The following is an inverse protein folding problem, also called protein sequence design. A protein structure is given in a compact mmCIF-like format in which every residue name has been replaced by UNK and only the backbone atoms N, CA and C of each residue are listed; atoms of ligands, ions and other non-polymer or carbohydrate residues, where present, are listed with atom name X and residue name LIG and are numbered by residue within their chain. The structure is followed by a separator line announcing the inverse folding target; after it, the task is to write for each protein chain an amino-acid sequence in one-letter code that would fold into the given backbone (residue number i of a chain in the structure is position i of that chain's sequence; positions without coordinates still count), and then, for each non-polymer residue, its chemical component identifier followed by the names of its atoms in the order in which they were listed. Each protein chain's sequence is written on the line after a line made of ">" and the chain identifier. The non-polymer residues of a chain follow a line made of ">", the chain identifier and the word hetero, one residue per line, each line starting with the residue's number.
data_IF_153108825972
#
_entry.id   IF_153108825972
#
_cell.length_a   1.000
_cell.length_b   1.000
_cell.length_c   1.000
_cell.angle_alpha   90.00
_cell.angle_beta   90.00
_cell.angle_gamma   90.00
#
_symmetry.space_group_name_H-M   'P 1'
#
loop_
_entity.id
_entity.type
_entity.pdbx_description
1 polymer ?
#
# COMPACT_ATOMS: atom_id res chain seq x y z
N UNK A 1 19.54 3.83 -52.62
CA UNK A 1 19.53 3.36 -51.55
C UNK A 1 19.83 4.43 -50.27
N UNK A 2 18.40 4.29 -49.44
CA UNK A 2 18.25 4.58 -48.43
C UNK A 2 18.20 3.73 -47.25
N UNK A 3 19.33 3.16 -46.78
CA UNK A 3 19.21 2.24 -44.92
C UNK A 3 18.55 3.00 -44.02
N UNK A 4 17.50 2.34 -43.49
CA UNK A 4 16.93 2.71 -42.64
C UNK A 4 16.72 1.73 -41.47
N UNK A 5 17.74 2.71 -40.27
CA UNK A 5 18.02 1.90 -38.56
C UNK A 5 17.10 2.07 -38.29
N UNK A 6 16.58 0.66 -38.28
CA UNK A 6 15.38 0.29 -37.45
C UNK A 6 16.16 -0.30 -36.39
N UNK A 7 16.32 0.54 -34.82
CA UNK A 7 17.31 0.32 -33.97
C UNK A 7 16.44 0.05 -32.28
N UNK A 8 15.83 -0.92 -32.15
CA UNK A 8 16.24 -1.00 -30.38
C UNK A 8 15.43 -0.78 -29.50
N UNK A 9 14.16 -0.95 -29.43
CA UNK A 9 12.84 -0.64 -27.99
C UNK A 9 12.92 -2.15 -27.58
N UNK A 10 13.72 -2.97 -27.56
CA UNK A 10 13.28 -4.37 -27.51
C UNK A 10 14.39 -4.86 -25.90
N UNK A 11 15.08 -3.45 -25.18
CA UNK A 11 15.88 -4.38 -24.63
C UNK A 11 15.56 -3.92 -22.71
N UNK A 12 14.58 -3.32 -22.06
CA UNK A 12 14.36 -3.06 -21.13
C UNK A 12 13.23 -4.14 -20.63
N UNK A 13 12.17 -4.86 -21.11
CA UNK A 13 11.05 -5.81 -20.66
C UNK A 13 12.09 -6.91 -19.86
N UNK A 14 12.86 -7.18 -20.83
CA UNK A 14 13.12 -8.58 -20.50
C UNK A 14 14.19 -8.96 -19.41
N UNK A 15 15.32 -8.06 -18.85
CA UNK A 15 15.96 -7.60 -17.77
C UNK A 15 14.93 -7.84 -16.59
N UNK A 16 13.90 -7.55 -16.06
CA UNK A 16 13.22 -7.80 -15.12
C UNK A 16 12.92 -8.66 -14.23
N UNK A 17 12.68 -9.62 -15.25
CA UNK A 17 12.68 -11.18 -14.98
C UNK A 17 13.70 -11.95 -14.95
N UNK A 18 15.17 -11.97 -14.76
CA UNK A 18 16.25 -12.26 -15.01
C UNK A 18 16.78 -11.61 -12.85
N UNK A 19 15.93 -10.91 -12.29
CA UNK A 19 16.59 -10.72 -10.99
C UNK A 19 16.00 -11.62 -9.88
N UNK A 20 17.61 -11.74 -8.74
CA UNK A 20 17.72 -12.84 -8.06
C UNK A 20 16.65 -12.49 -7.01
N UNK A 21 16.11 -13.74 -6.83
CA UNK A 21 15.11 -13.96 -5.81
C UNK A 21 15.80 -14.39 -3.91
N UNK A 22 16.14 -14.01 -3.60
CA UNK A 22 16.37 -14.43 -2.22
C UNK A 22 15.76 -14.77 -1.05
N UNK A 23 14.29 -14.26 -1.26
CA UNK A 23 13.61 -14.88 -0.24
C UNK A 23 12.71 -16.04 -0.57
N UNK A 24 12.38 -16.85 0.55
CA UNK A 24 11.33 -17.66 0.79
C UNK A 24 10.13 -17.28 1.44
N UNK A 25 8.70 -17.79 0.75
CA UNK A 25 7.69 -17.44 1.32
C UNK A 25 7.13 -18.51 2.67
N UNK A 26 6.65 -17.50 3.69
CA UNK A 26 6.28 -18.45 5.27
C UNK A 26 4.94 -17.91 5.22
N UNK A 27 3.96 -18.76 5.04
CA UNK A 27 2.38 -18.84 4.50
C UNK A 27 1.86 -18.81 6.25
N UNK A 28 2.02 -19.70 6.65
CA UNK A 28 1.50 -19.65 8.26
C UNK A 28 1.98 -19.17 9.26
N UNK A 29 3.10 -17.85 9.03
CA UNK A 29 3.18 -17.39 10.46
C UNK A 29 2.43 -16.75 11.00
N UNK A 30 1.08 -16.10 11.00
CA UNK A 30 0.65 -15.53 11.47
C UNK A 30 -0.80 -16.56 12.50
N UNK A 31 -0.69 -16.48 13.56
CA UNK A 31 -1.21 -17.73 14.59
C UNK A 31 -2.78 -16.40 14.72
N UNK A 32 -3.84 -16.64 13.95
CA UNK A 32 -5.27 -16.48 14.28
C UNK A 32 -6.07 -17.60 15.26
N UNK A 33 -6.82 -16.26 16.12
CA UNK A 33 -7.45 -16.97 17.10
C UNK A 33 -8.10 -18.54 16.21
N UNK A 34 -8.89 -19.27 17.39
CA UNK A 34 -9.38 -20.43 16.88
C UNK A 34 -10.78 -20.00 16.25
N UNK A 35 -11.01 -20.33 15.27
CA UNK A 35 -12.26 -20.13 14.44
C UNK A 35 -12.27 -18.70 13.12
N UNK A 36 -10.91 -18.09 13.42
CA UNK A 36 -11.02 -16.65 12.63
C UNK A 36 -10.13 -17.35 11.41
N UNK A 37 -10.64 -16.42 10.72
CA UNK A 37 -10.42 -16.75 9.37
C UNK A 37 -9.50 -15.23 8.77
N UNK A 38 -8.36 -15.20 7.61
CA UNK A 38 -8.40 -13.83 7.27
C UNK A 38 -9.14 -13.16 6.60
N UNK A 39 -9.59 -11.95 6.36
CA UNK A 39 -10.10 -11.43 5.54
C UNK A 39 -9.25 -10.86 4.76
N UNK A 40 -9.25 -10.03 3.34
CA UNK A 40 -8.54 -8.95 2.38
C UNK A 40 -7.63 -8.49 3.49
N UNK A 41 -6.85 -8.91 3.62
CA UNK A 41 -5.28 -8.13 4.57
C UNK A 41 -4.92 -6.74 3.88
N UNK A 42 -5.19 -6.24 4.00
CA UNK A 42 -4.89 -4.82 3.37
C UNK A 42 -3.33 -3.83 3.49
N UNK A 43 -2.88 -3.79 4.97
CA UNK A 43 -2.39 -3.34 5.44
C UNK A 43 -1.28 -4.08 6.87
N UNK A 44 0.03 -3.60 6.73
CA UNK A 44 0.75 -4.15 7.62
C UNK A 44 1.71 -3.03 7.87
N UNK A 45 2.12 -3.01 8.87
CA UNK A 45 3.27 -1.93 9.69
C UNK A 45 3.86 -2.69 10.82
N UNK A 46 5.23 -2.02 11.11
CA UNK A 46 5.67 -2.71 11.77
C UNK A 46 5.99 -1.58 12.97
N UNK A 47 5.57 -1.44 14.25
CA UNK A 47 6.40 -0.36 15.33
C UNK A 47 7.32 -0.77 15.89
N UNK A 48 8.10 0.49 15.53
CA UNK A 48 9.92 0.46 15.59
C UNK A 48 10.56 0.43 17.12
N UNK A 49 9.74 0.80 17.93
CA UNK A 49 9.92 0.39 19.46
C UNK A 49 10.12 -1.21 19.58
N UNK A 50 8.34 -1.72 19.48
CA UNK A 50 8.80 -3.07 19.66
C UNK A 50 9.36 -4.44 19.09
N UNK A 51 9.13 -4.00 18.01
CA UNK A 51 9.26 -5.05 16.60
C UNK A 51 8.23 -5.77 16.15
N UNK A 52 6.91 -5.60 16.76
CA UNK A 52 5.56 -6.33 16.63
C UNK A 52 4.78 -5.56 15.67
N UNK A 53 4.67 -6.58 14.52
CA UNK A 53 3.85 -6.39 13.32
C UNK A 53 2.44 -5.88 13.47
N UNK A 54 2.16 -5.19 13.47
CA UNK A 54 0.35 -4.83 12.99
C UNK A 54 -0.01 -5.47 11.70
N UNK A 55 -1.68 -5.83 11.67
CA UNK A 55 -1.96 -6.18 10.20
C UNK A 55 -3.53 -5.58 10.62
N UNK A 56 -4.31 -5.46 9.50
CA UNK A 56 -5.56 -4.98 9.52
C UNK A 56 -5.48 -5.86 8.65
N UNK A 57 -6.61 -6.19 8.55
CA UNK A 57 -7.87 -7.47 7.29
C UNK A 57 -9.52 -6.71 7.69
N UNK A 58 -9.96 -7.06 6.51
CA UNK A 58 -11.54 -6.52 6.67
C UNK A 58 -12.54 -7.61 6.99
N UNK A 59 -11.98 -7.80 8.10
CA UNK A 59 -12.91 -8.84 9.08
C UNK A 59 -13.41 -9.86 8.51
N UNK A 60 -12.24 -10.69 8.14
CA UNK A 60 -12.24 -12.19 7.46
C UNK A 60 -13.33 -12.29 6.29
N UNK A 61 -13.60 -11.42 5.32
CA UNK A 61 -14.16 -10.72 4.18
C UNK A 61 -13.47 -9.47 3.58
N UNK A 62 -14.35 -9.69 2.46
CA UNK A 62 -13.53 -7.93 1.91
C UNK A 62 -13.89 -6.82 2.47
N UNK A 63 -14.86 -6.83 3.01
CA UNK A 63 -15.08 -5.54 3.80
C UNK A 63 -15.84 -5.68 5.37
N UNK A 64 -15.46 -4.94 6.03
CA UNK A 64 -16.06 -4.75 7.66
C UNK A 64 -17.61 -4.08 7.80
N UNK A 65 -17.92 -4.08 6.98
CA UNK A 65 -19.19 -2.96 6.51
C UNK A 65 -20.61 -3.33 7.24
N UNK A 66 -20.32 -4.84 7.19
CA UNK A 66 -21.82 -5.60 8.33
C UNK A 66 -20.84 -6.19 9.35
N UNK A 67 -19.32 -6.28 10.19
CA UNK A 67 -19.29 -6.88 10.94
C UNK A 67 -18.76 -6.41 12.45
N UNK A 68 -18.91 -7.46 12.97
CA UNK A 68 -18.34 -6.96 14.43
C UNK A 68 -16.95 -7.28 14.97
N UNK A 69 -16.53 -7.89 14.00
CA UNK A 69 -15.41 -8.53 13.96
C UNK A 69 -13.82 -8.35 14.44
N UNK A 70 -13.08 -8.12 14.88
CA UNK A 70 -11.88 -7.23 15.10
C UNK A 70 -11.17 -7.40 13.90
N UNK A 71 -10.61 -6.20 12.77
CA UNK A 71 -9.68 -5.99 12.06
C UNK A 71 -7.83 -5.72 12.68
N UNK A 72 -7.77 -5.22 13.11
CA UNK A 72 -6.88 -5.23 13.76
C UNK A 72 -5.93 -5.84 14.61
N UNK A 73 -4.95 -6.78 14.34
CA UNK A 73 -4.24 -7.12 14.93
C UNK A 73 -2.64 -7.00 15.17
N UNK A 74 -2.38 -7.15 16.26
CA UNK A 74 -0.77 -7.19 16.65
C UNK A 74 0.07 -8.64 17.30
N UNK A 75 0.91 -9.06 16.17
CA UNK A 75 1.85 -10.08 16.57
C UNK A 75 3.06 -9.76 16.96
N UNK A 76 3.85 -10.36 17.72
CA UNK A 76 5.21 -11.01 18.19
C UNK A 76 6.21 -11.33 16.51
N UNK A 77 6.98 -11.05 16.53
CA UNK A 77 8.29 -11.63 15.52
C UNK A 77 7.80 -13.24 15.29
N UNK A 78 7.66 -14.21 15.96
CA UNK A 78 7.17 -15.71 15.81
C UNK A 78 5.76 -15.95 15.05
N UNK A 79 4.88 -14.80 15.19
CA UNK A 79 3.87 -14.98 14.46
C UNK A 79 2.68 -15.07 15.39
N UNK A 80 2.97 -14.93 17.00
CA UNK A 80 2.17 -15.12 18.00
C UNK A 80 0.88 -14.01 18.03
N UNK A 81 0.02 -14.07 18.07
CA UNK A 81 -1.47 -13.06 18.44
C UNK A 81 -1.19 -12.57 19.74
N UNK A 82 -0.62 -11.55 20.15
CA UNK A 82 -0.91 -10.45 21.44
C UNK A 82 -1.57 -9.98 21.41
N UNK A 83 -2.88 -9.23 20.77
CA UNK A 83 -4.00 -8.63 20.81
C UNK A 83 -4.81 -8.38 19.56
N UNK A 84 -6.15 -7.75 19.52
CA UNK A 84 -6.88 -7.04 18.92
C UNK A 84 -7.80 -7.30 18.65
N UNK A 85 -8.62 -5.60 18.06
CA UNK A 85 -9.36 -4.96 18.61
C UNK A 85 -10.20 -3.93 17.26
N UNK A 86 -11.14 -3.23 17.33
CA UNK A 86 -11.75 -2.29 16.69
C UNK A 86 -12.94 -2.89 15.59
N UNK A 87 -13.36 -4.15 15.95
CA UNK A 87 -14.88 -4.24 15.63
C UNK A 87 -16.13 -3.26 15.69
N UNK A 88 -16.71 -3.28 14.78
CA UNK A 88 -17.71 -2.60 14.22
C UNK A 88 -17.52 -1.16 14.13
N UNK A 89 -16.43 -1.04 13.78
CA UNK A 89 -15.27 0.58 13.93
C UNK A 89 -15.15 0.67 12.17
N UNK A 90 -14.87 0.12 11.11
CA UNK A 90 -14.68 0.15 10.03
C UNK A 90 -15.58 -0.21 9.00
N UNK A 91 -15.64 0.57 7.97
CA UNK A 91 -16.73 -0.26 6.42
C UNK A 91 -15.51 -0.78 5.64
N UNK A 92 -14.46 -0.37 5.23
CA UNK A 92 -13.51 -1.07 4.60
C UNK A 92 -12.00 -0.34 4.43
N UNK A 93 -11.03 -1.02 6.06
CA UNK A 93 -9.64 -0.30 6.82
C UNK A 93 -8.95 -1.18 5.74
N UNK A 94 -8.14 0.17 5.21
CA UNK A 94 -7.13 -0.15 3.89
C UNK A 94 -5.66 0.42 4.25
N UNK A 95 -5.36 1.37 4.38
CA UNK A 95 -3.73 2.01 4.60
C UNK A 95 -3.72 1.56 6.04
N UNK A 96 -2.35 1.50 6.43
CA UNK A 96 -1.83 1.90 8.23
C UNK A 96 -0.45 2.01 8.32
N UNK A 97 -0.05 3.16 9.00
CA UNK A 97 1.03 3.28 9.44
C UNK A 97 1.03 3.50 10.99
N UNK A 98 2.37 3.06 11.17
CA UNK A 98 2.41 3.04 13.07
C UNK A 98 3.29 4.09 13.09
N UNK A 99 3.17 5.36 14.00
CA UNK A 99 4.16 6.31 14.18
C UNK A 99 4.96 5.91 15.14
N UNK A 100 6.22 7.40 15.50
CA UNK A 100 7.40 6.87 16.05
C UNK A 100 6.52 6.77 17.58
N UNK A 101 5.79 7.44 17.85
CA UNK A 101 4.98 6.84 19.78
C UNK A 101 4.47 5.31 19.59
N UNK A 102 4.16 4.65 18.83
CA UNK A 102 3.35 3.45 18.95
C UNK A 102 1.97 3.72 17.97
N UNK A 103 1.29 4.44 17.91
CA UNK A 103 -0.02 5.16 17.68
C UNK A 103 -0.05 4.32 16.50
N UNK A 104 -1.52 3.45 15.97
CA UNK A 104 -2.02 3.59 14.79
C UNK A 104 -2.49 4.65 14.16
N UNK A 105 -2.39 4.98 12.83
CA UNK A 105 -2.59 5.72 11.95
C UNK A 105 -3.77 4.86 10.85
N UNK A 106 -4.72 4.58 10.86
CA UNK A 106 -5.48 3.87 10.01
C UNK A 106 -6.49 4.49 9.07
N UNK A 107 -6.76 4.14 7.93
CA UNK A 107 -7.69 4.53 6.83
C UNK A 107 -8.95 3.63 7.03
N UNK A 108 -9.59 4.49 6.30
CA UNK A 108 -11.47 3.91 6.40
C UNK A 108 -11.65 4.29 4.82
N UNK A 109 -11.49 3.11 3.68
CA UNK A 109 -11.63 3.26 2.49
C UNK A 109 -13.29 3.98 1.80
N UNK A 110 -14.17 2.93 2.59
CA UNK A 110 -15.24 3.23 1.78
C UNK A 110 -16.56 3.59 2.88
N UNK A 111 -17.30 3.77 1.94
CA UNK A 111 -18.80 4.71 3.43
C UNK A 111 -19.72 3.39 3.00
N UNK A 112 -20.25 3.09 4.22
CA UNK A 112 -21.73 2.63 4.59
C UNK A 112 -21.84 3.08 6.10
N UNK A 113 -23.84 3.51 5.93
CA UNK A 113 -24.42 3.43 7.10
C UNK A 113 -24.07 4.90 7.85
N UNK A 114 -23.88 5.70 7.05
CA UNK A 114 -23.14 6.95 7.84
C UNK A 114 -21.66 6.91 8.33
N UNK A 115 -21.10 5.67 8.28
CA UNK A 115 -19.14 5.82 8.49
C UNK A 115 -18.28 5.74 7.11
N UNK A 116 -17.25 5.71 7.71
CA UNK A 116 -15.98 5.50 6.63
C UNK A 116 -16.04 7.00 5.96
N UNK A 117 -14.59 7.10 4.72
CA UNK A 117 -14.11 7.84 4.34
C UNK A 117 -13.37 9.01 5.56
N UNK A 118 -12.64 8.68 6.45
CA UNK A 118 -12.23 8.98 7.36
C UNK A 118 -10.71 8.13 7.56
N UNK A 119 -9.82 9.15 8.24
CA UNK A 119 -8.64 8.47 8.71
C UNK A 119 -8.22 8.85 10.32
N UNK A 120 -7.84 7.38 11.15
CA UNK A 120 -8.00 7.52 12.83
C UNK A 120 -6.94 7.09 12.99
N UNK A 121 -6.02 8.23 14.05
CA UNK A 121 -5.27 7.61 14.87
C UNK A 121 -5.81 7.36 15.85
N UNK A 122 -4.95 5.68 16.86
CA UNK A 122 -5.90 5.17 17.49
C UNK A 122 -4.29 4.96 18.50
N UNK A 123 -4.65 4.80 19.62
CA UNK A 123 -3.26 4.24 20.31
C UNK A 123 -3.30 2.63 20.54
N UNK A 124 -2.51 2.23 20.99
CA UNK A 124 -2.40 0.58 20.75
C UNK A 124 -3.39 -0.12 21.60
N UNK A 125 -4.67 0.56 22.74
CA UNK A 125 -5.60 0.08 23.01
C UNK A 125 -6.82 0.13 22.18
N UNK A 126 -6.52 0.73 20.98
CA UNK A 126 -7.70 0.73 20.07
C UNK A 126 -8.63 2.32 20.57
N UNK A 127 -8.28 3.39 21.83
CA UNK A 127 -8.66 4.48 21.54
C UNK A 127 -8.71 5.10 20.66
N UNK A 128 -9.72 6.24 20.49
CA UNK A 128 -9.52 7.21 19.09
C UNK A 128 -8.89 7.82 20.26
N UNK A 129 -7.64 9.04 19.20
CA UNK A 129 -6.96 10.17 19.56
C UNK A 129 -7.32 11.05 19.02
N UNK A 130 -7.50 11.07 17.05
CA UNK A 130 -7.70 12.15 16.35
C UNK A 130 -8.63 11.37 15.15
N UNK A 131 -9.38 12.13 14.57
CA UNK A 131 -9.89 11.77 12.87
C UNK A 131 -10.54 12.98 12.05
N UNK A 132 -9.60 12.41 11.27
CA UNK A 132 -9.62 13.01 10.04
C UNK A 132 -10.46 13.16 9.03
N UNK A 133 -11.82 13.50 8.24
CA UNK A 133 -12.57 13.67 7.79
C UNK A 133 -14.00 13.30 8.27
N UNK A 134 -15.29 13.27 7.61
CA UNK A 134 -16.65 13.70 8.03
C UNK A 134 -17.06 11.91 7.56
N UNK A 135 -17.37 11.46 9.02
CA UNK A 135 -18.09 9.83 8.64
C UNK A 135 -18.97 9.93 7.41
N UNK A 136 -18.98 9.23 6.46
CA UNK A 136 -20.05 8.78 5.66
C UNK A 136 -20.15 9.62 4.18
N UNK A 137 -19.52 11.06 4.53
CA UNK A 137 -19.40 11.97 3.75
C UNK A 137 -18.16 11.98 2.15
N UNK A 138 -18.79 11.74 1.38
CA UNK A 138 -17.45 11.95 0.41
C UNK A 138 -17.66 13.40 -0.39
N UNK A 139 -16.29 13.96 0.05
CA UNK A 139 -16.10 15.25 -1.13
C UNK A 139 -14.49 15.62 -1.11
N UNK A 140 -14.52 16.68 -1.68
CA UNK A 140 -13.10 17.72 -2.32
C UNK A 140 -12.93 18.56 -1.48
N UNK A 141 -13.27 18.77 -0.42
CA UNK A 141 -13.49 19.93 0.42
C UNK A 141 -11.93 19.68 1.66
N UNK A 142 -11.55 20.62 2.16
CA UNK A 142 -10.41 20.28 2.99
C UNK A 142 -10.68 19.66 4.61
N UNK A 143 -12.21 19.07 5.00
CA UNK A 143 -12.39 18.35 6.02
C UNK A 143 -12.89 16.84 5.32
N UNK A 144 -13.07 16.57 4.05
CA UNK A 144 -13.77 15.20 3.46
C UNK A 144 -12.79 14.91 2.47
N UNK A 145 -12.79 13.54 2.22
CA UNK A 145 -12.16 12.22 1.39
C UNK A 145 -13.25 11.90 0.38
N UNK A 146 -12.77 11.30 -0.70
CA UNK A 146 -13.24 10.40 -1.59
C UNK A 146 -12.59 8.96 -1.48
N UNK A 147 -12.56 7.92 -0.73
CA UNK A 147 -12.02 6.61 -0.82
C UNK A 147 -10.75 7.09 -0.95
N UNK A 148 -9.96 7.69 0.48
CA UNK A 148 -8.69 7.51 0.64
C UNK A 148 -8.44 6.18 0.77
N UNK A 149 -6.70 6.21 0.76
CA UNK A 149 -6.40 5.17 0.60
C UNK A 149 -5.22 4.41 1.50
N UNK A 150 -4.38 5.77 1.96
CA UNK A 150 -3.10 5.63 2.74
C UNK A 150 -2.61 6.82 3.48
N UNK A 151 -2.15 6.72 4.55
CA UNK A 151 -1.47 7.71 5.49
C UNK A 151 -0.15 7.47 6.02
N UNK A 152 0.34 8.26 6.20
CA UNK A 152 2.15 8.99 6.92
C UNK A 152 1.85 9.78 7.54
N UNK A 153 2.64 10.00 8.02
CA UNK A 153 2.97 11.03 9.30
C UNK A 153 4.57 11.31 9.01
N UNK A 154 5.10 12.35 8.78
CA UNK A 154 6.33 12.75 9.04
C UNK A 154 7.08 13.02 9.97
N UNK A 155 8.36 13.30 10.48
CA UNK A 155 9.57 13.18 11.08
C UNK A 155 8.83 14.32 12.09
N UNK A 156 8.31 15.92 11.76
CA UNK A 156 7.67 16.88 12.10
C UNK A 156 6.28 16.59 12.98
N UNK A 157 5.64 15.40 12.48
CA UNK A 157 4.38 15.41 13.21
C UNK A 157 3.31 15.64 11.50
N UNK A 158 3.65 16.34 10.64
CA UNK A 158 2.97 16.69 9.25
C UNK A 158 2.26 15.09 9.00
N UNK A 159 0.93 15.07 8.96
CA UNK A 159 -0.09 14.21 8.21
C UNK A 159 -0.04 14.19 7.04
N UNK A 160 0.28 13.18 5.73
CA UNK A 160 0.35 13.25 4.95
C UNK A 160 -1.32 11.94 4.24
N UNK A 161 -2.18 12.20 4.07
CA UNK A 161 -3.11 11.36 3.55
C UNK A 161 -3.16 11.42 1.53
N UNK A 162 -3.38 9.96 1.12
CA UNK A 162 -3.65 9.51 0.03
C UNK A 162 -5.13 9.63 -0.55
N UNK A 163 -5.51 10.41 -1.52
CA UNK A 163 -6.98 10.58 -1.20
C UNK A 163 -7.35 10.32 -2.68
N UNK A 164 -8.21 9.16 -2.82
CA UNK A 164 -8.59 8.28 -4.12
C UNK A 164 -8.15 6.89 -4.41
N UNK A 165 -9.38 6.51 -4.76
CA UNK A 165 -8.55 4.78 -5.23
C UNK A 165 -9.25 4.47 -6.28
N UNK A 166 -9.04 5.32 -7.52
CA UNK A 166 -9.38 4.96 -8.74
C UNK A 166 -11.03 5.48 -9.11
N UNK A 167 -11.84 5.30 -10.65
CA UNK A 167 -12.94 5.52 -10.81
C UNK A 167 -13.05 6.91 -10.72
N UNK A 168 -14.39 6.89 -10.23
CA UNK A 168 -14.91 9.07 -9.75
C UNK A 168 -14.55 9.35 -8.52
N UNK A 169 -13.42 8.67 -7.98
CA UNK A 169 -12.64 8.77 -6.13
C UNK A 169 -11.80 10.23 -6.55
N UNK A 170 -12.00 10.94 -5.70
CA UNK A 170 -10.88 11.79 -5.77
C UNK A 170 -9.14 11.47 -6.34
N UNK A 171 -8.19 12.10 -6.52
CA UNK A 171 -6.68 11.63 -7.01
C UNK A 171 -5.69 12.73 -6.66
N UNK A 172 -5.68 12.92 -5.27
CA UNK A 172 -4.95 13.98 -4.29
C UNK A 172 -4.21 13.25 -3.70
N UNK A 173 -3.01 14.46 -2.92
CA UNK A 173 -2.42 14.26 -1.53
C UNK A 173 -2.97 15.44 -0.51
N UNK A 174 -3.28 15.11 0.24
CA UNK A 174 -3.56 16.22 1.71
C UNK A 174 -2.78 16.21 2.71
N UNK A 175 -2.61 17.35 3.14
CA UNK A 175 -1.69 17.58 3.83
C UNK A 175 -2.09 18.10 5.38
N UNK A 176 -2.01 17.74 6.85
CA UNK A 176 -2.22 18.19 7.83
C UNK A 176 -1.02 18.28 8.86
N UNK A 177 -1.69 19.31 10.01
CA UNK A 177 -0.51 19.57 11.00
C UNK A 177 -0.98 18.38 11.93
N UNK A 178 -0.21 18.35 13.00
CA UNK A 178 0.02 16.76 13.88
C UNK A 178 -1.48 17.15 14.56
N UNK A 179 -1.66 18.47 14.68
CA UNK A 179 -3.29 18.16 15.24
C UNK A 179 -4.27 18.29 14.33
N UNK A 180 -4.21 17.79 13.27
CA UNK A 180 -5.31 17.87 12.36
C UNK A 180 -5.68 18.93 11.14
N UNK A 181 -5.25 19.57 11.96
CA UNK A 181 -5.59 20.98 10.75
C UNK A 181 -5.47 20.90 9.47
N UNK A 182 -6.06 21.36 8.56
CA UNK A 182 -5.30 21.71 6.94
C UNK A 182 -4.34 22.70 6.65
N UNK A 183 -3.41 22.04 5.79
CA UNK A 183 -2.40 22.65 5.19
C UNK A 183 -2.69 23.06 3.96
N UNK A 184 -2.81 22.34 3.13
CA UNK A 184 -2.35 22.00 1.84
C UNK A 184 -3.12 20.72 1.21
N UNK A 185 -3.24 20.85 0.19
CA UNK A 185 -3.70 19.60 -1.16
C UNK A 185 -2.99 19.66 -2.63
N UNK A 186 -2.69 18.48 -3.07
CA UNK A 186 -1.85 18.63 -4.61
C UNK A 186 -2.44 17.53 -5.51
N UNK A 187 -2.68 17.70 -6.38
CA UNK A 187 -3.00 16.42 -7.46
C UNK A 187 -4.71 16.81 -7.40
N UNK A 188 -4.47 15.68 -8.65
CA UNK A 188 -6.25 15.54 -9.57
C UNK A 188 -6.07 14.43 -10.58
N UNK A 189 -6.86 13.85 -11.02
CA UNK A 189 -6.85 13.05 -12.09
C UNK A 189 -6.20 13.39 -13.38
N UNK A 190 -5.59 12.07 -13.83
CA UNK A 190 -4.67 12.37 -15.12
C UNK A 190 -2.88 11.79 -14.80
N UNK A 191 -2.40 12.12 -15.51
CA UNK A 191 -1.29 11.17 -16.12
C UNK A 191 -0.13 11.93 -16.10
N UNK A 192 0.03 13.22 -15.43
CA UNK A 192 1.14 14.20 -16.02
C UNK A 192 1.80 14.38 -14.96
N UNK A 193 3.11 14.61 -14.51
CA UNK A 193 3.57 15.24 -12.83
C UNK A 193 2.86 16.13 -12.53
N UNK A 194 3.03 14.92 -11.23
CA UNK A 194 1.80 15.87 -10.02
C UNK A 194 -0.04 15.56 -9.83
N UNK A 195 -0.26 15.11 -10.87
CA UNK A 195 -1.63 14.20 -11.49
C UNK A 195 -1.76 12.62 -11.27
N UNK A 196 -2.14 11.96 -10.38
CA UNK A 196 -2.65 10.60 -10.37
C UNK A 196 -3.42 10.13 -10.78
N UNK A 197 -3.88 8.71 -10.95
CA UNK A 197 -4.54 7.78 -11.20
C UNK A 197 -3.96 6.76 -9.95
N UNK A 198 -5.23 6.96 -8.66
CA UNK A 198 -5.20 5.94 -7.66
C UNK A 198 -3.54 5.98 -6.78
N UNK A 199 -4.04 7.36 -6.18
CA UNK A 199 -2.99 7.38 -5.34
C UNK A 199 -3.01 6.26 -4.27
N UNK A 200 -1.66 5.29 -4.24
CA UNK A 200 -2.66 4.09 -2.92
C UNK A 200 -1.51 3.43 -2.19
N UNK A 201 -0.62 3.91 -1.98
CA UNK A 201 0.31 4.38 -0.81
C UNK A 201 1.43 5.12 -0.58
N UNK A 202 2.17 5.38 0.71
CA UNK A 202 2.96 6.44 0.44
C UNK A 202 4.08 5.96 1.36
N UNK A 203 5.34 6.48 1.33
CA UNK A 203 6.49 6.16 1.96
C UNK A 203 7.21 7.22 2.46
N UNK A 204 8.00 7.66 3.35
CA UNK A 204 9.10 8.86 3.31
C UNK A 204 10.58 7.71 3.10
N UNK A 205 11.41 8.58 2.36
CA UNK A 205 12.96 8.24 2.46
C UNK A 205 13.43 9.15 3.86
N UNK A 206 14.63 8.89 4.01
CA UNK A 206 15.47 9.20 4.62
C UNK A 206 15.74 10.95 4.46
N UNK A 207 15.44 11.50 3.41
CA UNK A 207 15.92 12.71 3.38
C UNK A 207 14.49 13.52 3.18
N UNK A 208 13.52 12.81 3.91
CA UNK A 208 12.12 13.67 4.02
C UNK A 208 11.28 13.61 2.35
N UNK A 209 11.88 12.97 1.30
CA UNK A 209 10.80 12.95 0.01
C UNK A 209 9.94 11.87 0.46
N UNK A 210 8.57 12.19 -0.71
CA UNK A 210 7.00 11.82 -0.63
C UNK A 210 7.87 11.32 -1.84
N UNK A 211 7.21 9.43 -1.58
CA UNK A 211 6.88 8.69 -2.44
C UNK A 211 5.58 8.54 -2.28
N UNK A 212 4.95 8.34 -3.37
CA UNK A 212 3.70 8.56 -3.80
C UNK A 212 3.55 6.55 -4.89
N UNK A 213 2.70 6.10 -4.67
CA UNK A 213 2.59 4.69 -5.33
C UNK A 213 1.18 5.34 -6.29
N UNK A 214 1.30 5.75 -7.29
CA UNK A 214 0.38 5.96 -8.75
C UNK A 214 0.08 4.73 -9.89
N UNK A 215 -0.62 3.98 -8.68
CA UNK A 215 -1.29 2.63 -8.84
C UNK A 215 -1.25 2.91 -10.61
N UNK A 216 -2.62 2.98 -10.99
CA UNK A 216 -2.48 3.24 -12.43
C UNK A 216 -2.44 3.70 -13.51
N UNK A 217 -1.32 4.59 -12.99
CA UNK A 217 -0.71 5.21 -13.95
C UNK A 217 0.65 3.98 -13.90
N UNK A 218 0.52 2.99 -13.22
CA UNK A 218 2.17 2.23 -13.52
C UNK A 218 3.44 2.81 -13.01
N UNK A 219 3.22 3.51 -12.22
CA UNK A 219 4.55 4.74 -11.37
C UNK A 219 4.98 4.67 -9.87
N UNK A 220 5.83 5.22 -9.28
CA UNK A 220 5.60 6.19 -8.11
C UNK A 220 6.30 7.35 -8.56
N UNK A 221 5.39 8.28 -7.92
CA UNK A 221 5.56 9.95 -8.14
C UNK A 221 6.63 10.20 -7.12
N UNK A 222 7.40 11.15 -6.76
CA UNK A 222 8.21 11.29 -5.70
C UNK A 222 8.26 13.08 -5.75
N UNK A 223 8.35 13.53 -4.33
CA UNK A 223 8.22 15.00 -3.95
C UNK A 223 8.46 15.34 -2.82
N UNK A 224 8.72 16.87 -2.87
CA UNK A 224 9.19 17.34 -1.52
C UNK A 224 7.98 16.99 0.15
N UNK A 225 7.89 17.66 0.49
CA UNK A 225 7.16 17.73 1.81
C UNK A 225 6.10 18.96 1.55
N UNK A 226 6.78 19.46 0.53
CA UNK A 226 5.37 20.94 -0.19
C UNK A 226 4.64 20.45 -1.44
N UNK A 227 4.76 19.16 -1.94
CA UNK A 227 4.39 18.97 -2.61
C UNK A 227 4.82 19.02 -4.15
N UNK A 228 5.83 19.87 -4.27
CA UNK A 228 6.51 19.92 -5.43
C UNK A 228 7.17 18.63 -6.15
N UNK A 229 7.05 17.84 -7.52
CA UNK A 229 7.58 16.85 -8.28
C UNK A 229 8.80 17.02 -8.70
N UNK A 230 9.28 15.83 -8.32
CA UNK A 230 10.81 15.91 -8.44
C UNK A 230 10.61 14.72 -9.50
N UNK A 231 10.71 13.76 -9.49
CA UNK A 231 10.45 13.20 -10.64
C UNK A 231 9.37 11.17 -10.36
N UNK A 232 9.67 10.86 -11.73
CA UNK A 232 8.97 9.38 -11.34
C UNK A 232 9.89 8.02 -11.65
N UNK A 233 9.20 7.18 -10.92
CA UNK A 233 9.93 5.94 -11.30
C UNK A 233 8.95 4.58 -11.85
N UNK A 234 9.01 3.77 -13.14
CA UNK A 234 8.66 3.36 -13.66
C UNK A 234 8.68 1.72 -13.42
N UNK A 235 9.83 1.51 -13.25
CA UNK A 235 10.34 0.19 -13.31
C UNK A 235 10.02 -0.64 -12.20
N UNK A 236 8.96 -0.47 -11.17
CA UNK A 236 8.22 -1.25 -9.83
C UNK A 236 7.09 -1.53 -10.10
N UNK A 237 6.36 -1.03 -11.62
CA UNK A 237 5.42 -1.99 -11.75
C UNK A 237 3.95 -1.15 -11.74
N UNK A 238 2.95 -1.81 -10.91
CA UNK A 238 1.57 -1.04 -10.82
C UNK A 238 1.62 -1.23 -9.19
N UNK A 239 2.44 0.03 -8.15
CA UNK A 239 2.82 -0.04 -7.07
C UNK A 239 1.48 -0.17 -6.13
N UNK A 240 1.54 -0.96 -5.24
CA UNK A 240 -0.15 -1.22 -4.60
C UNK A 240 0.99 -0.76 -3.23
N UNK A 241 1.70 -1.30 -2.31
CA UNK A 241 2.69 -0.88 -1.36
C UNK A 241 3.75 -0.40 -1.39
N UNK A 242 4.53 0.60 -0.56
CA UNK A 242 5.69 0.99 -0.53
C UNK A 242 6.45 1.38 0.84
N UNK A 243 7.05 0.37 0.71
CA UNK A 243 8.45 0.68 2.11
C UNK A 243 9.80 1.04 2.00
N UNK A 244 10.45 1.67 2.84
CA UNK A 244 11.48 2.21 2.59
C UNK A 244 12.41 2.01 3.15
N UNK A 245 13.51 1.15 4.44
CA UNK A 245 14.45 0.82 4.93
C UNK A 245 15.05 2.14 5.34
N UNK A 246 15.25 2.37 6.61
CA UNK A 246 16.62 3.95 6.57
C UNK A 246 18.03 3.27 6.05
N UNK A 247 18.22 2.24 5.60
CA UNK A 247 19.41 2.02 4.50
C UNK A 247 19.27 2.92 3.17
N UNK A 248 17.99 2.78 3.07
CA UNK A 248 17.18 3.30 1.34
C UNK A 248 17.13 2.12 0.90
N UNK A 249 16.89 1.30 1.36
CA UNK A 249 16.47 0.03 0.67
C UNK A 249 14.73 0.50 0.29
N UNK A 250 14.35 0.36 -0.99
CA UNK A 250 12.96 0.09 -1.30
C UNK A 250 12.59 -1.17 -1.72
N UNK A 251 11.13 -1.09 -0.88
CA UNK A 251 10.55 -2.55 -1.38
C UNK A 251 9.05 -1.83 -1.60
N UNK A 252 8.29 -2.40 -2.82
CA UNK A 252 7.47 -2.31 -3.60
C UNK A 252 6.80 -3.39 -4.25
N UNK A 253 5.27 -3.69 -3.88
CA UNK A 253 4.60 -4.23 -3.97
C UNK A 253 3.71 -4.20 -4.92
N UNK A 254 3.32 -4.97 -6.19
CA UNK A 254 2.67 -4.75 -7.41
C UNK A 254 1.82 -5.62 -7.23
N UNK A 255 1.05 -5.67 -6.82
CA UNK A 255 -0.54 -6.62 -6.69
C UNK A 255 -1.61 -6.58 -8.20
N UNK A 256 -1.30 -5.49 -8.92
CA UNK A 256 -2.01 -5.39 -10.06
C UNK A 256 -1.86 -5.66 -11.75
N UNK A 257 -0.27 -5.86 -11.98
CA UNK A 257 0.31 -6.07 -13.32
C UNK A 257 -0.10 -7.13 -13.45
N UNK A 258 -0.66 -6.89 -15.32
CA UNK A 258 -0.81 -8.38 -16.00
C UNK A 258 -0.58 -7.72 -17.17
N UNK A 259 -0.60 -8.54 -17.88
CA UNK A 259 -0.45 -8.77 -19.32
C UNK A 259 -1.20 -7.59 -20.07
N UNK A 260 -2.39 -7.35 -19.33
CA UNK A 260 -3.51 -6.18 -19.92
C UNK A 260 -3.17 -4.80 -19.42
N UNK A 261 -2.53 -4.54 -18.15
CA UNK A 261 -2.82 -3.51 -17.30
C UNK A 261 -1.36 -2.89 -17.67
N UNK A 262 -0.43 -3.73 -17.34
CA UNK A 262 1.35 -3.58 -17.28
C UNK A 262 1.94 -4.66 -18.04
N UNK A 263 1.50 -4.78 -19.39
CA UNK A 263 2.22 -5.41 -20.33
C UNK A 263 3.91 -5.74 -19.82
N UNK A 264 4.57 -6.57 -19.50
CA UNK A 264 6.23 -6.87 -19.59
C UNK A 264 6.26 -7.05 -17.68
N UNK A 265 5.09 -6.60 -17.12
CA UNK A 265 5.02 -6.74 -15.62
C UNK A 265 4.46 -7.81 -14.87
N UNK A 266 5.11 -8.36 -13.81
CA UNK A 266 4.18 -9.76 -13.40
C UNK A 266 3.99 -9.11 -11.82
N UNK A 267 2.89 -9.61 -11.38
CA UNK A 267 2.82 -9.21 -10.01
C UNK A 267 4.24 -9.80 -8.85
N UNK A 268 3.92 -9.27 -7.49
CA UNK A 268 5.24 -9.47 -6.77
C UNK A 268 6.07 -8.22 -6.47
N UNK A 269 6.81 -9.02 -5.35
CA UNK A 269 7.53 -7.74 -4.47
C UNK A 269 8.97 -7.14 -5.37
N UNK A 270 9.35 -5.81 -5.47
CA UNK A 270 10.28 -5.57 -6.26
C UNK A 270 11.19 -4.98 -4.92
N UNK A 271 12.24 -5.30 -5.06
CA UNK A 271 13.38 -4.60 -4.12
C UNK A 271 14.28 -3.49 -4.95
N UNK A 272 14.46 -2.85 -4.27
CA UNK A 272 15.48 -1.56 -5.01
C UNK A 272 15.95 -0.62 -3.80
N UNK A 273 17.13 0.12 -4.45
CA UNK A 273 17.75 1.13 -3.46
C UNK A 273 17.27 2.55 -4.28
N UNK A 274 16.92 3.35 -3.06
CA UNK A 274 16.50 5.20 -3.17
C UNK A 274 18.72 5.32 -3.30
N UNK A 275 19.14 5.56 -4.30
CA UNK A 275 20.10 6.22 -3.95
C UNK A 275 19.88 7.84 -4.51
N UNK A 276 20.41 8.66 -4.13
CA UNK A 276 20.96 10.17 -4.34
C UNK A 276 19.72 10.87 -5.78
N UNK A 277 18.69 10.33 -5.64
CA UNK A 277 17.80 11.24 -6.53
C UNK A 277 17.86 10.55 -8.18
N UNK A 278 18.28 9.53 -8.27
CA UNK A 278 18.19 9.02 -9.69
C UNK A 278 18.02 7.50 -9.75
N UNK A 279 16.62 7.21 -10.57
CA UNK A 279 16.48 5.77 -11.22
C UNK A 279 16.99 4.50 -10.21
N UNK A 280 16.05 4.54 -8.75
CA UNK A 280 16.13 3.51 -7.48
C UNK A 280 16.09 2.30 -8.49
N UNK A 281 17.31 1.55 -9.17
CA UNK A 281 17.17 0.47 -9.89
C UNK A 281 16.68 -1.10 -8.93
N UNK A 282 15.79 -1.58 -9.58
CA UNK A 282 15.46 -3.00 -9.13
C UNK A 282 16.59 -3.85 -8.94
N UNK A 283 16.66 -4.39 -7.74
CA UNK A 283 17.98 -5.24 -7.67
C UNK A 283 17.05 -7.02 -7.25
N UNK A 284 16.02 -6.87 -6.94
CA UNK A 284 15.73 -8.25 -6.90
C UNK A 284 13.94 -8.56 -6.65
N UNK A 285 13.25 -9.57 -7.00
CA UNK A 285 12.45 -9.79 -7.92
C UNK A 285 11.36 -11.34 -7.04
N UNK A 286 10.53 -11.02 -6.30
CA UNK A 286 9.99 -12.04 -5.58
C UNK A 286 8.60 -12.12 -6.16
N UNK A 287 8.65 -13.10 -6.98
CA UNK A 287 7.35 -13.16 -7.53
C UNK A 287 6.04 -14.00 -6.65
N UNK A 288 4.55 -13.43 -6.70
CA UNK A 288 3.61 -13.36 -6.12
C UNK A 288 3.47 -15.12 -5.89
N UNK A 289 3.18 -15.86 -4.96
CA UNK A 289 2.90 -17.13 -4.46
C UNK A 289 1.87 -17.89 -5.03
N UNK A 290 0.93 -16.79 -5.69
CA UNK A 290 -0.17 -17.07 -6.71
C UNK A 290 0.42 -17.07 -8.58
N UNK A 291 0.09 -17.94 -9.33
CA UNK A 291 0.54 -17.55 -10.64
C UNK A 291 -0.24 -15.96 -10.74
N UNK A 292 0.45 -15.60 -11.45
CA UNK A 292 -0.57 -13.86 -12.34
C UNK A 292 -0.82 -14.66 -13.79
N UNK A 293 -2.72 -14.22 -13.68
CA UNK A 293 -3.33 -14.85 -14.69
C UNK A 293 -2.44 -14.73 -16.25
N UNK A 294 -2.15 -15.38 -17.35
CA UNK A 294 -1.98 -15.18 -18.24
C UNK A 294 -2.74 -13.70 -19.41
N UNK A 295 -4.43 -14.00 -19.51
CA UNK A 295 -4.90 -13.04 -19.81
C UNK A 295 -5.77 -13.23 -18.68
N UNK A 296 -6.36 -11.67 -18.62
CA UNK A 296 -7.63 -10.95 -17.80
C UNK A 296 -8.75 -11.46 -18.92
N UNK A 297 -8.41 -12.02 -20.32
CA UNK A 297 -9.41 -12.36 -21.37
C UNK A 297 -10.57 -13.24 -21.22
N UNK A 298 -10.06 -14.49 -19.76
CA UNK A 298 -11.56 -15.06 -19.16
C UNK A 298 -12.33 -14.70 -18.64
N UNK A 299 -12.30 -13.53 -17.54
CA UNK A 299 -12.74 -13.30 -16.88
C UNK A 299 -13.07 -11.39 -17.16
N UNK A 300 -13.35 -11.02 -17.87
CA UNK A 300 -13.45 -9.60 -18.05
C UNK A 300 -14.40 -8.59 -17.71
N UNK A 301 -15.16 -9.18 -16.95
CA UNK A 301 -16.42 -8.62 -16.33
C UNK A 301 -16.93 -9.62 -15.15
N UNK A 302 -15.76 -9.95 -14.39
CA UNK A 302 -16.54 -10.29 -13.11
C UNK A 302 -15.87 -9.95 -11.80
N UNK A 303 -16.63 -8.95 -11.20
CA UNK A 303 -16.32 -7.86 -9.90
C UNK A 303 -15.82 -9.26 -8.99
N UNK A 304 -16.12 -10.02 -8.53
CA UNK A 304 -15.72 -11.39 -8.00
C UNK A 304 -13.95 -11.23 -8.22
N UNK A 305 -13.81 -11.26 -9.42
CA UNK A 305 -12.47 -11.63 -9.88
C UNK A 305 -11.14 -11.18 -9.94
N UNK A 306 -11.96 -9.41 -9.61
CA UNK A 306 -11.44 -8.02 -9.74
C UNK A 306 -10.68 -7.85 -8.16
N UNK A 307 -11.28 -9.04 -7.07
CA UNK A 307 -11.07 -9.66 -6.18
C UNK A 307 -10.36 -10.50 -5.86
N UNK A 308 -9.58 -11.40 -6.98
CA UNK A 308 -9.31 -12.78 -7.23
C UNK A 308 -8.24 -12.93 -6.16
N UNK A 309 -8.49 -14.19 -5.99
CA UNK A 309 -7.63 -15.14 -4.75
C UNK A 309 -5.98 -15.14 -5.76
N UNK A 310 -6.10 -14.27 -6.31
CA UNK A 310 -4.67 -14.16 -7.56
C UNK A 310 -3.79 -12.67 -7.08
N UNK A 311 -4.29 -12.03 -6.30
CA UNK A 311 -3.61 -10.32 -6.24
C UNK A 311 -2.65 -10.81 -4.97
N UNK A 312 -1.03 -10.24 -5.27
CA UNK A 312 -0.12 -10.24 -4.61
C UNK A 312 -0.77 -8.95 -3.46
N UNK A 313 0.95 -8.90 -2.71
CA UNK A 313 0.75 -8.44 -1.73
C UNK A 313 0.69 -7.12 -1.95
N UNK A 314 -0.19 -6.23 -0.92
CA UNK A 314 -0.96 -4.83 -1.25
C UNK A 314 -0.37 -4.13 0.46
N UNK A 315 -0.67 -4.39 1.33
CA UNK A 315 0.08 -4.46 2.28
C UNK A 315 1.66 -4.95 2.57
N UNK A 316 2.32 -3.87 2.77
CA UNK A 316 4.20 -4.17 2.64
C UNK A 316 4.92 -3.70 4.13
N UNK A 317 5.19 -4.17 4.88
CA UNK A 317 6.38 -4.13 5.87
C UNK A 317 7.80 -4.92 5.84
N UNK A 318 8.44 -4.74 6.46
CA UNK A 318 10.19 -5.03 6.73
C UNK A 318 10.53 -4.69 8.05
N UNK A 319 10.95 -6.02 8.44
CA UNK A 319 11.24 -5.96 9.74
C UNK A 319 12.89 -5.80 9.87
N UNK A 320 13.62 -5.27 11.16
CA UNK A 320 15.16 -4.88 11.04
C UNK A 320 15.89 -5.99 10.64
N UNK A 321 15.27 -7.50 10.56
CA UNK A 321 16.17 -8.67 10.19
C UNK A 321 16.22 -8.46 8.80
N UNK A 322 15.36 -7.75 8.10
CA UNK A 322 14.93 -7.93 6.66
C UNK A 322 14.03 -8.49 5.91
N UNK A 323 13.05 -9.48 6.94
CA UNK A 323 12.05 -10.20 6.61
C UNK A 323 11.08 -9.20 6.03
N UNK A 324 10.50 -9.88 4.95
CA UNK A 324 9.16 -8.94 4.20
C UNK A 324 8.35 -9.18 5.08
N UNK A 325 6.89 -8.67 5.05
CA UNK A 325 5.58 -9.22 5.84
C UNK A 325 4.86 -8.72 4.46
N UNK A 326 3.85 -9.73 3.95
CA UNK A 326 2.72 -8.90 2.51
C UNK A 326 0.98 -9.33 3.02
N UNK A 327 0.83 -8.63 3.32
CA UNK A 327 -0.88 -9.06 3.00
C UNK A 327 -1.60 -8.39 1.78
N UNK A 328 -2.32 -9.60 1.68
CA UNK A 328 -2.59 -10.28 0.07
C UNK A 328 -4.13 -10.03 0.29
N UNK A 329 -5.21 -9.19 -0.40
CA UNK A 329 -6.00 -8.76 -0.52
C UNK A 329 -7.19 -9.84 -1.31
N UNK A 330 -6.68 -10.33 -2.01
CA UNK A 330 -7.60 -11.07 -2.86
C UNK A 330 -6.84 -12.48 -2.62
N UNK A 331 -5.95 -12.97 -1.99
CA UNK A 331 -5.72 -14.36 -1.46
C UNK A 331 -6.17 -14.51 0.07
N UNK A 332 -6.58 -12.94 0.77
CA UNK A 332 -6.79 -13.65 1.86
C UNK A 332 -6.09 -13.89 3.04
N UNK A 333 -4.89 -13.47 2.96
CA UNK A 333 -3.61 -14.21 3.89
C UNK A 333 -2.34 -13.17 3.69
N UNK A 334 -1.20 -13.41 4.71
CA UNK A 334 -0.57 -12.91 5.33
C UNK A 334 0.46 -13.61 4.88
N UNK A 335 1.47 -13.31 4.35
CA UNK A 335 2.86 -14.01 3.90
C UNK A 335 4.40 -13.05 4.74
N UNK A 336 4.54 -14.06 5.20
CA UNK A 336 6.22 -13.45 5.81
C UNK A 336 7.20 -14.28 4.65
N UNK A 337 8.31 -13.16 3.93
CA UNK A 337 9.22 -13.89 3.33
C UNK A 337 10.40 -13.88 4.25
N UNK A 338 11.34 -14.65 4.21
CA UNK A 338 12.85 -14.69 4.96
C UNK A 338 13.85 -15.12 3.99
N UNK A 339 14.68 -14.21 4.48
CA UNK A 339 16.41 -14.26 3.14
C UNK A 339 16.57 -16.30 3.35
N UNK A 340 17.01 -16.36 2.07
CA UNK A 340 17.73 -17.95 2.20
C UNK A 340 18.78 -18.01 2.75
#
# INVERSE_FOLDING_TARGET
>A
MKTTTLCLILASASQIYSQPNPYRPLDQWAQLPQGRKWGSASAIDIDRKTGNIWVVDRCGAATCGSSTLDPIFEFDASGKMLKNFGGGMFVTPHGMYVDKDGNLWIVDQAIKDGKGFQVFKLNQDGKVLLTLGKAGVAGTTNDTFNSPSDVIVAPNGDIFVADGHGGDTNARIVKFSSDGKFIKTWGKKGTGPGEFDTPHALAFDSKGRLFVADRNNNRIQIFDQDGNYIEEWKQYGAPSGIFIDAKGTIYVADSQSNAKNNPGFKRGIRVGKVKDGKNGKVTAFIPDTLPTPESDDKYPNNPAFAMSTTSGAEGLAVDSKGNIYGGEVGAQKVVKYTNR
#
